data_IF_440530656081
#
_entry.id   IF_440530656081
#
_cell.length_a   1.000
_cell.length_b   1.000
_cell.length_c   1.000
_cell.angle_alpha   90.00
_cell.angle_beta   90.00
_cell.angle_gamma   90.00
#
_symmetry.space_group_name_H-M   'P 1'
#
loop_
_entity.id
_entity.type
_entity.pdbx_description
1 polymer ?
#
# COMPACT_ATOMS: atom_id res chain seq x y z
N UNK A 1 4.77 -23.13 16.08
CA UNK A 1 4.53 -21.78 15.04
C UNK A 1 3.43 -21.27 15.32
N UNK A 2 3.21 -20.56 15.66
CA UNK A 2 1.81 -20.05 16.10
C UNK A 2 0.96 -19.77 14.69
N UNK A 3 -0.13 -20.09 14.25
CA UNK A 3 -0.65 -19.70 12.87
C UNK A 3 -1.61 -18.49 13.51
N UNK A 4 -1.96 -18.03 15.06
CA UNK A 4 -2.88 -16.78 15.41
C UNK A 4 -1.42 -15.39 14.95
N UNK A 5 -0.34 -15.65 15.00
CA UNK A 5 0.72 -14.84 14.67
C UNK A 5 0.98 -14.42 13.05
N UNK A 6 0.53 -14.98 12.43
CA UNK A 6 0.70 -15.26 10.39
C UNK A 6 -0.62 -14.61 10.64
N UNK A 7 -1.70 -15.13 11.15
CA UNK A 7 -2.92 -14.70 10.59
C UNK A 7 -3.68 -13.24 10.70
N UNK A 8 -2.70 -12.82 12.22
CA UNK A 8 -2.82 -11.57 12.16
C UNK A 8 -2.11 -10.27 11.68
N UNK A 9 -1.05 -10.63 10.98
CA UNK A 9 0.19 -10.07 9.91
C UNK A 9 -0.36 -9.88 8.41
N UNK A 10 -1.30 -11.13 8.26
CA UNK A 10 -1.86 -11.43 7.42
C UNK A 10 -3.27 -10.38 7.03
N UNK A 11 -3.70 -10.42 7.97
CA UNK A 11 -5.32 -9.56 8.66
C UNK A 11 -4.94 -8.17 8.30
N UNK A 12 -3.63 -7.74 8.93
CA UNK A 12 -3.37 -6.88 9.12
C UNK A 12 -2.67 -6.14 7.56
N UNK A 13 -1.67 -6.75 6.77
CA UNK A 13 -1.58 -6.23 5.37
C UNK A 13 -2.78 -6.44 4.73
N UNK A 14 -3.67 -7.43 4.41
CA UNK A 14 -5.34 -7.28 3.43
C UNK A 14 -5.44 -6.02 4.28
N UNK A 15 -6.02 -5.97 5.14
CA UNK A 15 -6.73 -4.14 5.13
C UNK A 15 -5.55 -3.30 4.75
N UNK A 16 -4.74 -3.02 4.84
CA UNK A 16 -3.78 -1.51 4.87
C UNK A 16 -2.93 -1.73 3.37
N UNK A 17 -3.29 -2.52 2.58
CA UNK A 17 -2.80 -2.94 1.30
C UNK A 17 -3.59 -3.70 0.61
N UNK A 18 -4.53 -3.98 0.93
CA UNK A 18 -5.32 -5.33 0.01
C UNK A 18 -6.05 -5.24 -1.40
N UNK A 19 -7.02 -5.79 -1.52
CA UNK A 19 -7.31 -5.78 -2.68
C UNK A 19 -8.35 -3.86 -3.31
N UNK A 20 -8.71 -3.70 -2.59
CA UNK A 20 -9.81 -2.43 -2.91
C UNK A 20 -8.71 -1.09 -3.49
N UNK A 21 -7.92 -1.38 -2.74
CA UNK A 21 -6.62 -0.18 -3.15
C UNK A 21 -6.13 -0.26 -4.61
N UNK A 22 -5.79 -1.50 -4.74
CA UNK A 22 -5.13 -2.16 -5.83
C UNK A 22 -5.56 -1.69 -6.85
N UNK A 23 -6.92 -2.19 -6.76
CA UNK A 23 -7.98 -2.26 -7.92
C UNK A 23 -8.51 -0.93 -8.62
N UNK A 24 -8.43 -0.07 -7.74
CA UNK A 24 -9.02 1.38 -7.94
C UNK A 24 -7.75 2.11 -8.67
N UNK A 25 -6.38 2.00 -8.31
CA UNK A 25 -5.16 2.05 -9.45
C UNK A 25 -5.17 1.33 -10.92
N UNK A 26 -5.46 0.09 -10.05
CA UNK A 26 -5.43 -0.40 -11.28
C UNK A 26 -6.76 -0.21 -12.70
N UNK A 27 -8.33 0.44 -12.03
CA UNK A 27 -8.72 0.55 -12.96
C UNK A 27 -8.84 1.91 -13.67
N UNK A 28 -8.08 2.79 -12.62
CA UNK A 28 -7.64 3.86 -13.74
C UNK A 28 -7.09 3.60 -14.55
N UNK A 29 -5.57 2.57 -14.83
CA UNK A 29 -4.34 2.63 -15.91
C UNK A 29 -5.62 1.74 -16.66
N UNK A 30 -6.71 1.01 -16.54
CA UNK A 30 -7.21 0.20 -16.95
C UNK A 30 -7.84 0.76 -18.30
N UNK A 31 -8.30 2.11 -17.84
CA UNK A 31 -8.69 3.53 -19.31
C UNK A 31 -7.64 3.61 -20.36
N UNK A 32 -6.30 3.41 -19.97
CA UNK A 32 -5.51 4.13 -20.49
C UNK A 32 -4.95 3.14 -21.41
N UNK A 33 -4.87 2.03 -21.19
CA UNK A 33 -3.93 0.88 -22.00
C UNK A 33 -4.22 -0.28 -22.37
N UNK A 34 -4.10 -0.81 -22.95
CA UNK A 34 -4.61 -2.20 -23.89
C UNK A 34 -4.34 -3.44 -22.68
N UNK A 35 -5.47 -4.38 -22.98
CA UNK A 35 -5.42 -5.30 -21.88
C UNK A 35 -4.17 -6.65 -21.72
N UNK A 36 -3.03 -6.55 -22.30
CA UNK A 36 -2.04 -7.49 -22.67
C UNK A 36 -0.70 -6.27 -21.87
N UNK A 37 -0.84 -5.17 -22.12
CA UNK A 37 -0.15 -4.87 -21.91
C UNK A 37 -0.33 -4.41 -20.09
N UNK A 38 -1.63 -4.14 -19.59
CA UNK A 38 -2.18 -4.26 -18.71
C UNK A 38 -1.33 -5.22 -17.31
N UNK A 39 -1.59 -6.62 -18.07
CA UNK A 39 -1.54 -7.47 -17.13
C UNK A 39 0.21 -7.42 -16.94
N UNK A 40 1.18 -7.18 -17.82
CA UNK A 40 2.00 -7.00 -17.95
C UNK A 40 2.63 -6.36 -17.05
N UNK A 41 2.36 -5.11 -16.93
CA UNK A 41 2.72 -3.87 -15.92
C UNK A 41 2.05 -4.64 -14.41
N UNK A 42 0.59 -5.16 -14.19
CA UNK A 42 0.56 -5.79 -12.98
C UNK A 42 1.22 -6.97 -12.14
N UNK A 43 1.63 -7.80 -13.54
CA UNK A 43 3.35 -8.57 -12.84
C UNK A 43 4.27 -8.11 -12.71
N UNK A 44 5.03 -7.45 -13.45
CA UNK A 44 6.37 -6.14 -12.93
C UNK A 44 5.74 -6.14 -11.95
N UNK A 45 4.85 -4.83 -11.38
CA UNK A 45 4.60 -3.97 -10.29
C UNK A 45 4.64 -5.02 -9.28
N UNK A 46 3.82 -6.00 -9.61
CA UNK A 46 4.46 -7.23 -8.32
C UNK A 46 5.46 -7.35 -7.93
N UNK A 47 6.19 -8.33 -9.27
CA UNK A 47 7.46 -8.48 -8.69
C UNK A 47 8.04 -7.83 -8.09
N UNK A 48 8.32 -6.59 -8.41
CA UNK A 48 9.11 -5.57 -7.88
C UNK A 48 8.98 -5.22 -6.66
N UNK A 49 7.20 -5.30 -6.36
CA UNK A 49 7.06 -4.65 -4.82
C UNK A 49 7.07 -6.45 -4.07
N UNK A 50 7.18 -7.33 -4.18
CA UNK A 50 7.95 -8.43 -3.78
C UNK A 50 9.28 -8.57 -3.25
N UNK A 51 10.21 -8.54 -4.32
CA UNK A 51 11.20 -7.73 -4.62
C UNK A 51 12.02 -7.02 -3.55
N UNK A 52 11.45 -5.83 -3.01
CA UNK A 52 11.29 -4.60 -2.86
C UNK A 52 11.24 -4.89 -0.91
N UNK A 53 10.27 -5.43 -0.86
CA UNK A 53 9.58 -5.72 0.71
C UNK A 53 10.40 -6.95 1.51
N UNK A 54 11.05 -7.77 -0.19
CA UNK A 54 11.93 -8.57 0.88
C UNK A 54 13.30 -8.31 1.35
N UNK A 55 13.76 -7.41 0.33
CA UNK A 55 15.10 -6.43 0.35
C UNK A 55 14.73 -5.55 2.35
N UNK A 56 13.42 -4.91 2.21
CA UNK A 56 13.37 -3.63 2.98
C UNK A 56 13.09 -4.07 4.45
N UNK A 57 12.21 -5.57 4.26
CA UNK A 57 12.00 -6.84 5.54
C UNK A 57 13.73 -7.14 6.05
N UNK A 58 14.54 -7.58 5.48
CA UNK A 58 15.64 -8.04 5.85
C UNK A 58 16.36 -7.18 6.17
N UNK A 59 16.55 -5.99 5.80
CA UNK A 59 16.98 -4.61 6.15
C UNK A 59 16.18 -3.67 6.80
N UNK A 60 15.14 -3.91 7.30
CA UNK A 60 14.55 -2.89 8.38
C UNK A 60 14.96 -2.84 9.63
N UNK A 61 16.36 -3.40 10.36
CA UNK A 61 16.65 -2.77 11.52
C UNK A 61 17.84 -1.68 11.08
N UNK A 62 18.36 -2.13 10.14
CA UNK A 62 19.39 -1.49 9.64
C UNK A 62 19.14 -0.24 9.18
N UNK A 63 18.10 -0.11 8.34
CA UNK A 63 17.60 1.27 7.73
C UNK A 63 17.23 2.03 9.06
N UNK A 64 16.92 1.86 10.29
CA UNK A 64 16.00 2.58 11.27
C UNK A 64 16.94 3.01 12.47
N UNK A 65 18.22 2.35 12.43
CA UNK A 65 19.40 2.52 12.78
C UNK A 65 20.36 3.99 11.83
N UNK A 66 20.35 3.11 10.85
CA UNK A 66 21.29 3.82 10.31
C UNK A 66 20.67 5.61 10.37
N UNK A 67 19.56 5.54 9.99
CA UNK A 67 18.62 7.04 10.02
C UNK A 67 17.93 7.48 10.90
N UNK A 68 18.47 6.63 12.60
CA UNK A 68 17.94 6.78 13.84
C UNK A 68 16.47 7.44 13.87
N UNK A 69 15.38 6.41 13.05
CA UNK A 69 14.35 6.96 12.67
C UNK A 69 13.52 5.98 14.01
N UNK A 70 12.99 6.62 15.01
CA UNK A 70 11.90 5.55 15.52
C UNK A 70 10.80 5.05 14.95
N UNK A 71 9.87 3.90 15.50
CA UNK A 71 8.64 3.31 15.32
C UNK A 71 7.42 4.30 15.11
N UNK A 72 7.37 5.38 16.18
CA UNK A 72 6.41 6.08 16.25
C UNK A 72 6.47 7.62 14.67
N UNK A 73 7.97 7.91 14.97
CA UNK A 73 8.22 8.96 13.35
C UNK A 73 7.95 8.23 12.31
N UNK A 74 7.41 6.96 12.25
CA UNK A 74 7.78 5.99 11.07
C UNK A 74 5.88 5.66 11.05
N UNK A 75 5.09 5.76 11.96
CA UNK A 75 3.83 5.88 11.52
C UNK A 75 3.33 7.30 11.84
N UNK A 76 3.84 7.90 11.92
CA UNK A 76 3.42 9.42 11.38
C UNK A 76 3.62 9.78 10.38
N UNK A 77 4.97 9.75 10.06
CA UNK A 77 5.50 9.69 8.42
C UNK A 77 4.69 8.82 7.38
N UNK A 78 3.82 8.17 7.51
CA UNK A 78 3.54 6.67 6.33
C UNK A 78 2.04 7.46 6.86
N UNK A 79 1.43 7.57 8.55
CA UNK A 79 0.24 8.06 8.20
C UNK A 79 0.05 9.85 7.34
N UNK A 80 0.61 10.31 7.24
CA UNK A 80 0.57 11.56 6.39
C UNK A 80 0.74 11.84 5.44
N UNK A 81 1.88 10.58 4.69
CA UNK A 81 1.61 10.93 3.38
C UNK A 81 0.63 9.52 2.43
N UNK A 82 0.26 8.73 3.69
CA UNK A 82 -1.21 8.31 3.09
C UNK A 82 -1.93 9.31 3.43
N UNK A 83 -2.29 9.80 4.08
CA UNK A 83 -3.42 10.80 4.53
C UNK A 83 -3.21 12.16 3.03
N UNK A 84 -2.48 12.44 2.44
CA UNK A 84 -2.30 12.98 0.98
C UNK A 84 -2.65 12.48 0.27
N UNK A 85 -2.66 10.90 -0.43
CA UNK A 85 -2.84 10.09 -1.01
C UNK A 85 -4.52 9.78 -1.20
N UNK A 86 -4.83 9.64 -0.03
CA UNK A 86 -6.47 9.48 0.61
C UNK A 86 -7.31 10.96 -0.08
N UNK A 87 -6.38 12.40 0.47
CA UNK A 87 -7.46 13.00 -0.10
C UNK A 87 -7.07 13.49 -1.49
N UNK A 88 -6.19 13.05 -2.49
CA UNK A 88 -6.39 12.65 -3.74
C UNK A 88 -7.28 12.04 -4.23
N UNK A 89 -7.60 10.94 -3.96
CA UNK A 89 -8.80 9.85 -4.23
C UNK A 89 -10.03 10.73 -3.78
N UNK A 90 -10.31 11.11 -3.33
CA UNK A 90 -11.51 12.15 -2.41
C UNK A 90 -12.11 13.57 -3.26
N UNK A 91 -10.73 14.15 -3.56
CA UNK A 91 -10.96 15.17 -4.67
C UNK A 91 -10.65 15.11 -5.67
N UNK A 92 -10.19 14.07 -6.57
CA UNK A 92 -10.23 13.86 -7.79
C UNK A 92 -8.66 13.94 -8.64
N UNK A 93 -8.36 14.68 -7.67
CA UNK A 93 -6.56 15.46 -8.11
C UNK A 93 -5.57 14.28 -8.41
N UNK A 94 -4.91 14.27 -9.74
CA UNK A 94 -3.71 13.54 -10.07
C UNK A 94 -3.10 13.80 -9.26
N UNK A 95 -2.85 13.08 -8.08
CA UNK A 95 -1.86 13.20 -6.94
C UNK A 95 -0.59 12.64 -8.85
N UNK A 96 0.88 13.17 -7.84
CA UNK A 96 1.84 13.29 -8.78
C UNK A 96 2.28 12.02 -8.92
N UNK A 97 1.68 11.00 -8.80
CA UNK A 97 2.01 9.75 -8.39
C UNK A 97 0.66 8.75 -9.61
N UNK A 98 -0.14 9.96 -10.11
CA UNK A 98 -1.14 9.35 -10.92
C UNK A 98 -0.75 10.26 -12.35
N UNK A 99 0.03 11.53 -12.12
CA UNK A 99 -0.23 12.29 -13.53
C UNK A 99 0.73 11.56 -14.16
N UNK A 100 -0.29 11.41 -15.64
CA UNK A 100 0.15 11.09 -16.93
C UNK A 100 1.31 11.74 -17.20
N UNK A 101 2.58 10.96 -17.60
CA UNK A 101 3.80 11.07 -18.48
C UNK A 101 3.81 11.91 -19.95
N UNK A 102 3.50 12.96 -20.04
CA UNK A 102 2.81 13.88 -21.31
C UNK A 102 3.49 13.03 -22.79
N UNK A 103 4.47 11.88 -22.54
CA UNK A 103 5.02 11.65 -23.77
C UNK A 103 4.28 10.62 -24.00
N UNK A 104 3.77 9.88 -24.88
CA UNK A 104 3.25 8.76 -25.78
C UNK A 104 2.97 7.71 -24.63
N UNK A 105 2.04 6.76 -24.76
CA UNK A 105 1.55 6.11 -23.68
C UNK A 105 2.50 4.75 -24.21
N UNK A 106 3.96 4.34 -23.80
CA UNK A 106 4.46 3.40 -23.80
C UNK A 106 4.16 2.41 -21.97
N UNK A 107 4.89 1.31 -22.64
CA UNK A 107 5.11 0.26 -21.16
C UNK A 107 5.60 1.13 -19.85
N UNK A 108 6.77 1.55 -20.47
CA UNK A 108 7.56 2.32 -19.18
C UNK A 108 6.77 3.59 -18.65
N UNK A 109 5.64 4.00 -19.01
CA UNK A 109 5.17 5.50 -18.48
C UNK A 109 4.38 4.34 -17.57
N UNK A 110 3.20 3.43 -18.26
CA UNK A 110 2.62 3.18 -16.98
C UNK A 110 3.21 2.10 -16.27
N UNK A 111 4.40 1.99 -15.91
CA UNK A 111 5.29 1.21 -15.40
C UNK A 111 5.54 2.15 -13.87
N UNK A 112 6.03 2.80 -14.36
CA UNK A 112 6.33 3.98 -13.35
C UNK A 112 4.95 4.64 -12.48
N UNK A 113 3.95 5.23 -13.43
CA UNK A 113 2.79 5.30 -12.64
C UNK A 113 2.39 4.30 -11.61
N UNK A 114 2.55 2.91 -12.01
CA UNK A 114 2.03 2.09 -11.20
C UNK A 114 2.92 1.37 -9.95
N UNK A 115 4.50 1.55 -10.32
CA UNK A 115 5.09 0.85 -9.65
C UNK A 115 5.34 2.37 -8.01
N UNK A 116 5.14 3.76 -8.32
CA UNK A 116 5.60 4.05 -7.49
C UNK A 116 3.89 4.07 -6.24
N UNK A 117 2.82 3.83 -6.76
CA UNK A 117 1.83 3.79 -5.68
C UNK A 117 2.02 2.10 -4.78
N UNK A 118 2.60 1.67 -5.93
CA UNK A 118 2.73 -0.23 -5.51
C UNK A 118 3.78 -0.91 -4.52
N UNK A 119 5.04 0.06 -5.41
CA UNK A 119 6.34 -0.54 -4.60
C UNK A 119 6.39 0.60 -3.42
N UNK A 120 5.98 2.01 -3.47
CA UNK A 120 5.77 2.80 -2.43
C UNK A 120 4.31 3.03 -1.65
N UNK A 121 3.51 2.01 -1.58
CA UNK A 121 2.72 2.14 -0.80
C UNK A 121 2.59 2.71 0.63
N UNK A 122 3.10 3.71 0.75
CA UNK A 122 3.60 4.38 1.49
C UNK A 122 3.11 3.44 3.12
N UNK A 123 2.22 2.81 3.12
CA UNK A 123 1.30 2.35 4.49
C UNK A 123 1.71 1.53 4.33
N UNK A 124 1.99 0.76 3.43
CA UNK A 124 2.56 -1.06 2.93
C UNK A 124 4.09 -1.14 3.89
N UNK A 125 5.03 0.21 3.09
CA UNK A 125 6.52 -0.17 3.48
C UNK A 125 6.37 0.24 4.66
N UNK A 126 5.28 1.27 5.73
CA UNK A 126 5.68 1.61 7.07
C UNK A 126 5.02 0.35 8.27
N UNK A 127 3.88 -0.21 7.51
CA UNK A 127 4.01 -1.43 8.69
C UNK A 127 4.56 -2.51 8.22
N UNK A 128 5.42 -3.02 7.03
CA UNK A 128 6.20 -3.69 6.94
C UNK A 128 7.58 -3.48 7.88
N UNK A 129 8.09 -2.43 7.83
CA UNK A 129 8.75 -2.28 8.45
C UNK A 129 8.69 -2.00 9.93
N UNK A 130 7.47 -1.97 10.62
CA UNK A 130 7.37 -1.64 11.64
C UNK A 130 7.40 -3.03 12.48
N UNK A 131 6.34 -3.83 11.33
CA UNK A 131 6.39 -5.44 12.07
C UNK A 131 7.53 -6.27 11.70
N UNK A 132 8.29 -6.02 10.65
CA UNK A 132 9.67 -6.52 10.62
C UNK A 132 10.76 -6.48 11.78
N UNK A 133 10.65 -4.96 12.41
CA UNK A 133 11.23 -4.71 13.90
C UNK A 133 10.82 -4.92 14.96
N UNK A 134 9.18 -5.27 14.94
CA UNK A 134 9.03 -5.65 16.45
C UNK A 134 9.43 -6.79 17.00
N UNK A 135 9.94 -7.80 16.48
CA UNK A 135 10.82 -8.66 17.30
C UNK A 135 12.23 -8.64 16.62
N UNK A 136 12.94 -9.20 17.14
CA UNK A 136 14.53 -9.29 16.94
C UNK A 136 14.62 -10.74 16.20
N UNK A 137 13.75 -11.93 16.01
CA UNK A 137 14.05 -12.97 15.64
C UNK A 137 14.15 -12.95 13.94
N UNK A 138 15.16 -14.22 13.32
CA UNK A 138 15.17 -14.17 12.36
C UNK A 138 14.35 -14.64 11.43
N UNK A 139 13.17 -15.70 12.74
CA UNK A 139 12.09 -16.38 11.69
C UNK A 139 10.73 -15.60 12.03
N UNK A 140 11.13 -14.76 12.55
CA UNK A 140 9.73 -13.49 12.76
C UNK A 140 10.24 -12.98 11.63
N UNK A 141 11.11 -12.44 11.17
CA UNK A 141 11.14 -11.49 9.58
C UNK A 141 10.72 -12.50 8.64
N UNK A 142 11.18 -13.52 8.41
CA UNK A 142 10.76 -14.74 7.33
C UNK A 142 8.85 -14.65 7.54
N UNK A 143 8.65 -14.60 8.61
CA UNK A 143 7.19 -14.77 8.79
C UNK A 143 6.83 -13.27 7.67
N UNK A 144 7.19 -12.44 8.70
CA UNK A 144 6.64 -11.06 8.12
C UNK A 144 6.39 -10.81 6.44
N UNK A 145 7.80 -11.77 5.76
CA UNK A 145 8.09 -11.33 4.57
C UNK A 145 6.97 -12.65 3.74
N UNK A 146 6.75 -13.17 4.28
CA UNK A 146 5.77 -14.34 3.66
C UNK A 146 4.60 -13.54 3.89
N UNK A 147 3.84 -13.15 5.02
CA UNK A 147 2.61 -12.52 5.08
C UNK A 147 2.62 -11.33 3.65
N UNK A 148 3.68 -10.95 3.34
CA UNK A 148 3.60 -9.50 3.03
C UNK A 148 3.46 -10.09 1.60
N UNK A 149 4.44 -11.07 0.89
CA UNK A 149 4.24 -11.74 0.20
C UNK A 149 3.05 -12.22 -0.37
N UNK A 150 2.53 -12.94 0.45
CA UNK A 150 0.97 -13.51 -0.08
C UNK A 150 0.22 -12.88 0.03
N UNK A 151 -0.36 -11.92 0.45
CA UNK A 151 -0.40 -10.37 -0.07
C UNK A 151 -1.07 -10.02 -0.91
N UNK A 152 0.56 -9.97 -1.57
CA UNK A 152 0.84 -9.20 -2.99
C UNK A 152 0.10 -10.35 -3.93
N UNK A 153 0.36 -11.59 -3.25
CA UNK A 153 -0.17 -12.73 -4.58
C UNK A 153 -1.68 -12.73 -4.62
N UNK A 154 -2.28 -12.69 -3.60
CA UNK A 154 -3.70 -12.21 -3.53
C UNK A 154 -4.59 -11.50 -4.15
N UNK A 155 -3.61 -10.10 -4.13
CA UNK A 155 -3.76 -8.94 -4.70
C UNK A 155 -3.44 -8.71 -6.77
N UNK A 156 -2.56 -9.69 -6.90
CA UNK A 156 -2.34 -9.93 -8.24
C UNK A 156 -3.57 -11.22 -8.79
N UNK A 157 -3.94 -11.52 -7.73
CA UNK A 157 -5.35 -13.16 -8.21
C UNK A 157 -6.40 -11.97 -8.38
N UNK A 158 -6.32 -11.41 -7.64
CA UNK A 158 -7.85 -10.19 -7.84
C UNK A 158 -7.89 -9.39 -8.61
N UNK A 159 -6.93 -8.72 -9.12
CA UNK A 159 -6.41 -8.03 -9.96
C UNK A 159 -7.04 -8.85 -11.29
N UNK A 160 -6.52 -9.53 -11.40
CA UNK A 160 -6.51 -10.85 -12.77
C UNK A 160 -8.43 -11.67 -12.64
N UNK A 161 -8.74 -11.35 -11.85
CA UNK A 161 -10.40 -11.91 -11.74
C UNK A 161 -11.02 -10.87 -12.48
N UNK A 162 -10.61 -9.67 -11.45
CA UNK A 162 -11.40 -8.31 -11.94
C UNK A 162 -11.37 -7.42 -13.16
N UNK A 163 -10.06 -7.90 -13.63
CA UNK A 163 -10.04 -7.05 -15.28
C UNK A 163 -10.99 -7.81 -15.85
N UNK A 164 -12.12 -8.89 -16.12
CA UNK A 164 -12.72 -8.91 -16.63
C UNK A 164 -14.05 -8.23 -15.91
N UNK A 165 -14.45 -7.33 -15.28
CA UNK A 165 -15.56 -7.03 -14.50
C UNK A 165 -15.55 -5.69 -14.53
N UNK A 166 -14.24 -4.86 -14.22
CA UNK A 166 -13.88 -3.31 -14.72
C UNK A 166 -14.14 -2.59 -15.56
N UNK A 167 -14.00 -3.84 -16.91
CA UNK A 167 -14.16 -3.44 -18.45
C UNK A 167 -15.71 -3.36 -18.35
N UNK A 168 -16.91 -3.94 -17.54
CA UNK A 168 -17.93 -3.92 -17.53
C UNK A 168 -18.69 -2.39 -16.49
N UNK A 169 -17.98 -1.82 -15.82
CA UNK A 169 -18.15 -0.91 -15.09
C UNK A 169 -18.00 0.60 -15.43
N UNK A 170 -18.85 1.17 -15.30
CA UNK A 170 -18.75 2.93 -15.52
C UNK A 170 -18.12 3.18 -15.00
N UNK A 171 -17.40 4.44 -16.00
CA UNK A 171 -16.50 5.21 -14.99
C UNK A 171 -17.17 6.00 -13.42
N UNK A 172 -18.38 6.31 -13.89
CA UNK A 172 -19.22 7.02 -12.56
C UNK A 172 -19.43 6.46 -11.41
N UNK A 173 -19.31 4.93 -11.46
CA UNK A 173 -19.17 4.05 -10.11
C UNK A 173 -17.50 3.86 -9.75
N UNK A 174 -16.57 3.86 -10.73
CA UNK A 174 -15.57 3.80 -10.43
C UNK A 174 -14.80 5.07 -9.45
N UNK A 175 -15.44 6.48 -10.28
CA UNK A 175 -14.99 7.52 -9.24
C UNK A 175 -15.83 7.89 -7.79
N UNK A 176 -17.07 7.21 -7.96
CA UNK A 176 -17.30 7.00 -6.58
C UNK A 176 -16.98 6.13 -5.90
N UNK A 177 -16.79 4.90 -5.89
CA UNK A 177 -16.33 4.24 -5.18
C UNK A 177 -14.67 4.48 -4.43
N UNK A 178 -13.72 5.09 -5.38
CA UNK A 178 -12.55 6.10 -5.18
C UNK A 178 -12.52 6.59 -4.13
N UNK A 179 -13.60 7.75 -4.17
CA UNK A 179 -14.22 8.58 -3.03
C UNK A 179 -14.25 8.06 -1.71
N UNK A 180 -15.48 7.41 -1.98
CA UNK A 180 -15.92 6.02 -1.00
C UNK A 180 -14.48 5.50 -0.13
N UNK A 181 -13.19 5.13 -0.84
CA UNK A 181 -12.40 4.32 -0.59
C UNK A 181 -11.40 5.62 0.09
N UNK A 182 -11.38 6.70 -0.52
CA UNK A 182 -10.38 7.98 0.13
C UNK A 182 -10.87 8.23 1.21
N UNK A 183 -11.80 8.20 1.19
CA UNK A 183 -12.72 8.27 2.71
C UNK A 183 -12.19 7.54 3.77
N UNK A 184 -12.50 6.44 3.85
CA UNK A 184 -11.95 5.26 4.71
C UNK A 184 -10.65 5.22 5.21
N UNK A 185 -9.62 5.66 3.93
CA UNK A 185 -8.43 5.58 4.08
C UNK A 185 -7.85 6.92 4.99
N UNK A 186 -8.82 8.17 4.55
CA UNK A 186 -8.25 9.07 5.47
C UNK A 186 -8.42 9.27 6.61
N UNK A 187 -9.66 8.21 7.15
CA UNK A 187 -9.39 7.66 8.55
C UNK A 187 -8.83 6.36 8.80
N UNK A 188 -8.33 6.00 8.18
CA UNK A 188 -7.35 4.92 8.97
C UNK A 188 -6.09 5.96 9.10
N UNK A 189 -5.42 6.68 7.91
CA UNK A 189 -4.37 7.56 7.85
C UNK A 189 -4.53 8.11 9.04
N UNK A 190 -5.60 8.93 9.44
CA UNK A 190 -5.60 9.58 10.89
C UNK A 190 -5.60 8.72 12.08
N UNK A 191 -5.68 7.71 12.74
CA UNK A 191 -5.88 6.49 13.19
C UNK A 191 -4.34 6.39 13.47
N UNK A 192 -3.20 6.05 11.99
CA UNK A 192 -1.61 6.04 12.34
C UNK A 192 -1.30 7.30 12.69
N UNK A 193 -1.55 8.84 12.64
CA UNK A 193 -1.14 9.93 12.92
C UNK A 193 -1.09 10.03 14.38
N UNK A 194 -2.40 9.37 14.77
CA UNK A 194 -2.66 9.47 16.15
C UNK A 194 -1.88 8.59 17.12
N UNK A 195 -1.55 7.19 16.94
CA UNK A 195 -0.82 6.15 17.38
C UNK A 195 0.57 6.59 17.37
N UNK A 196 1.11 7.22 16.26
CA UNK A 196 2.30 7.94 16.56
C UNK A 196 3.04 8.86 17.53
N UNK A 197 1.88 9.81 17.62
CA UNK A 197 1.69 10.96 18.21
C UNK A 197 1.40 10.25 19.64
N UNK A 198 0.78 9.35 20.20
CA UNK A 198 0.35 8.73 21.46
C UNK A 198 1.72 8.06 21.63
N UNK A 199 2.23 7.65 20.71
CA UNK A 199 3.60 6.41 21.17
C UNK A 199 4.45 7.51 21.59
N UNK A 200 4.78 8.62 21.17
CA UNK A 200 5.40 10.05 21.62
C UNK A 200 5.53 10.38 22.94
N UNK A 201 4.47 10.10 23.41
CA UNK A 201 4.12 10.91 24.84
C UNK A 201 3.23 12.07 24.45
N UNK A 202 2.82 12.64 23.34
CA UNK A 202 1.29 13.37 23.33
C UNK A 202 0.36 12.85 23.67
N UNK A 203 0.09 13.40 24.89
CA UNK A 203 -0.89 12.92 25.86
C UNK A 203 -2.50 13.07 25.18
N UNK A 204 -2.71 11.96 24.13
CA UNK A 204 -4.34 12.04 23.83
C UNK A 204 -5.06 11.74 24.64
N UNK A 205 -5.14 12.65 25.75
CA UNK A 205 -6.77 12.60 26.79
C UNK A 205 -8.05 12.43 26.42
N UNK A 206 -8.13 10.78 25.81
CA UNK A 206 -9.91 10.52 25.41
C UNK A 206 -9.92 9.40 24.35
N UNK A 207 -9.32 8.36 24.37
CA UNK A 207 -9.69 7.47 23.44
C UNK A 207 -10.12 6.25 24.13
N UNK A 208 -11.35 6.25 24.86
CA UNK A 208 -11.96 4.30 24.64
C UNK A 208 -13.02 4.36 23.95
N UNK A 209 -12.13 3.88 22.92
CA UNK A 209 -13.66 3.05 21.89
C UNK A 209 -12.86 1.47 21.54
#
# INVERSE_FOLDING_TARGET
MNALTFSAALITFVSVVGPPKVLISFAHLAELHPTRQLRTIAFISCGAAVFIGLVASLTAPLLLDLFHISTPALLLAGGIIFFLYAVGLVLGIPTGMDAPDQDAPDVTSGLRELLVPFVVSPLAMTALLIEATARSSWTWRSTVAGAYVAVILLDLVCILLLERVLRATHHATIELLGRLLGLLLAAVSIDLVLDGLAELGVGLSGRDH
#
